data_IF_872290568565
#
_entry.id   IF_872290568565
#
_cell.length_a   1.000
_cell.length_b   1.000
_cell.length_c   1.000
_cell.angle_alpha   90.00
_cell.angle_beta   90.00
_cell.angle_gamma   90.00
#
_symmetry.space_group_name_H-M   'P 1'
#
loop_
_entity.id
_entity.type
_entity.pdbx_description
1 polymer ?
#
# COMPACT_ATOMS: atom_id res chain seq x y z
N UNK A 1 28.78 -53.71 25.28
CA UNK A 1 27.97 -53.06 25.11
C UNK A 1 27.18 -53.71 24.53
N UNK A 2 26.05 -54.30 23.93
CA UNK A 2 25.36 -54.30 22.39
C UNK A 2 24.89 -53.01 21.56
N UNK A 3 25.52 -53.04 20.34
CA UNK A 3 25.19 -51.38 19.80
C UNK A 3 23.96 -51.55 19.07
N UNK A 4 22.81 -50.90 19.65
CA UNK A 4 21.59 -50.81 19.42
C UNK A 4 21.28 -50.06 18.64
N UNK A 5 20.42 -50.04 17.49
CA UNK A 5 20.42 -49.31 16.44
C UNK A 5 18.95 -48.31 16.94
N UNK A 6 19.15 -46.91 17.22
CA UNK A 6 17.97 -46.24 17.18
C UNK A 6 17.24 -45.55 16.13
N UNK A 7 16.15 -45.91 15.79
CA UNK A 7 15.48 -46.08 14.60
C UNK A 7 14.60 -44.68 14.70
N UNK A 8 14.28 -43.30 14.12
CA UNK A 8 13.39 -42.65 14.61
C UNK A 8 12.35 -42.71 13.20
N UNK A 9 10.52 -42.43 13.32
CA UNK A 9 10.40 -42.22 12.13
C UNK A 9 10.37 -41.09 12.42
N UNK A 10 10.00 -40.47 10.78
CA UNK A 10 10.17 -39.46 9.96
C UNK A 10 8.55 -38.39 10.54
N UNK A 11 8.73 -37.23 10.62
CA UNK A 11 7.54 -36.45 10.50
C UNK A 11 6.98 -36.76 11.99
N UNK A 12 6.22 -35.49 12.16
CA UNK A 12 5.23 -35.56 13.16
C UNK A 12 3.63 -36.08 13.35
N UNK A 13 3.63 -37.06 14.21
CA UNK A 13 2.04 -37.73 14.69
C UNK A 13 1.50 -37.16 15.83
N UNK A 14 0.38 -36.80 15.64
CA UNK A 14 -0.30 -36.07 16.75
C UNK A 14 -1.37 -37.01 17.10
N UNK A 15 -2.11 -37.72 15.67
CA UNK A 15 -3.57 -38.46 15.84
C UNK A 15 -3.73 -39.64 16.85
N UNK A 16 -2.14 -40.29 17.93
CA UNK A 16 -1.94 -41.09 18.55
C UNK A 16 -0.88 -40.45 19.76
N UNK A 17 -1.56 -41.57 21.14
CA UNK A 17 -0.83 -41.12 22.14
C UNK A 17 0.76 -41.19 22.01
N UNK A 18 1.21 -40.56 22.79
CA UNK A 18 3.30 -40.24 22.78
C UNK A 18 3.15 -41.48 23.32
N UNK A 19 3.00 -42.44 24.37
CA UNK A 19 2.90 -43.99 24.01
C UNK A 19 2.98 -44.74 23.20
N UNK A 20 1.91 -44.77 21.86
CA UNK A 20 1.60 -45.77 21.09
C UNK A 20 2.69 -44.93 19.50
N UNK A 21 3.13 -43.77 20.06
CA UNK A 21 4.08 -43.04 18.94
C UNK A 21 5.70 -43.71 19.38
N UNK A 22 5.56 -44.69 19.66
CA UNK A 22 7.04 -44.64 20.38
C UNK A 22 8.41 -45.12 19.31
N UNK A 23 9.09 -44.01 19.09
CA UNK A 23 10.27 -43.91 17.97
C UNK A 23 9.72 -42.71 17.04
N UNK A 24 8.83 -41.74 17.47
CA UNK A 24 7.95 -41.01 16.35
C UNK A 24 8.13 -39.75 17.21
N UNK A 25 7.96 -38.32 16.64
CA UNK A 25 8.11 -36.90 16.95
C UNK A 25 6.51 -36.89 17.41
N UNK A 26 5.66 -36.30 18.11
CA UNK A 26 4.79 -35.77 18.99
C UNK A 26 4.65 -34.28 18.76
N UNK A 27 5.90 -33.63 18.82
CA UNK A 27 5.70 -32.25 18.30
C UNK A 27 7.20 -31.73 17.93
N UNK A 28 7.00 -30.52 17.46
CA UNK A 28 8.74 -29.98 16.83
C UNK A 28 8.55 -28.63 16.72
N UNK A 29 9.28 -27.91 16.74
CA UNK A 29 9.62 -26.35 16.65
C UNK A 29 11.12 -25.99 15.22
N UNK A 30 11.15 -25.42 14.57
CA UNK A 30 11.68 -25.16 13.56
C UNK A 30 12.82 -26.17 13.26
N UNK A 31 11.70 -27.40 12.09
CA UNK A 31 12.83 -28.41 12.24
C UNK A 31 11.48 -28.96 11.25
N UNK A 32 12.52 -29.34 10.14
CA UNK A 32 11.83 -30.09 8.75
C UNK A 32 12.93 -31.50 8.42
N UNK A 33 12.00 -32.36 8.01
CA UNK A 33 12.17 -33.60 7.87
C UNK A 33 12.52 -33.99 6.39
N UNK A 34 13.99 -34.38 6.47
CA UNK A 34 14.56 -34.45 4.77
C UNK A 34 15.42 -36.00 4.85
N UNK A 35 14.44 -36.63 3.99
CA UNK A 35 15.34 -37.85 3.78
C UNK A 35 15.22 -38.98 4.83
N UNK A 36 14.01 -38.34 5.50
CA UNK A 36 14.00 -39.50 6.78
C UNK A 36 14.33 -38.76 8.22
N UNK A 37 15.11 -37.77 8.20
CA UNK A 37 15.98 -37.26 9.02
C UNK A 37 15.74 -35.57 9.60
N UNK A 38 15.43 -35.59 10.43
CA UNK A 38 15.22 -34.08 11.09
C UNK A 38 16.58 -33.32 11.16
N UNK A 39 16.29 -31.89 10.61
CA UNK A 39 16.98 -30.99 10.02
C UNK A 39 16.56 -30.07 10.27
N UNK A 40 17.13 -29.15 11.31
CA UNK A 40 17.16 -27.66 11.33
C UNK A 40 16.46 -26.89 9.86
N UNK A 41 15.02 -25.99 10.38
CA UNK A 41 15.00 -24.87 9.48
C UNK A 41 16.01 -23.73 9.82
N UNK A 42 16.73 -23.36 8.29
CA UNK A 42 17.55 -22.14 8.70
C UNK A 42 16.95 -20.99 9.28
N UNK A 43 17.69 -20.11 9.52
CA UNK A 43 17.18 -19.17 10.19
C UNK A 43 16.78 -18.01 8.96
N UNK A 44 15.55 -17.07 9.78
CA UNK A 44 15.28 -16.05 8.48
C UNK A 44 16.14 -14.75 8.42
N UNK A 45 17.06 -14.78 7.07
CA UNK A 45 17.64 -13.64 6.58
C UNK A 45 16.96 -12.64 5.86
N UNK A 46 17.38 -11.15 6.05
CA UNK A 46 16.78 -10.51 5.46
C UNK A 46 17.11 -10.16 4.14
N UNK A 47 15.88 -10.12 3.47
CA UNK A 47 15.81 -9.65 1.71
C UNK A 47 16.77 -8.21 1.35
N UNK A 48 16.60 -7.68 2.01
CA UNK A 48 17.24 -6.24 1.61
C UNK A 48 17.02 -5.61 3.39
N UNK A 49 18.59 -4.53 3.34
CA UNK A 49 18.70 -3.83 4.72
C UNK A 49 18.10 -2.89 4.17
N UNK A 50 17.69 -2.11 3.54
CA UNK A 50 16.31 -1.00 3.26
C UNK A 50 15.60 -1.27 3.98
N UNK A 51 14.57 -0.36 3.82
CA UNK A 51 12.93 -0.30 4.64
C UNK A 51 12.17 0.54 3.74
N UNK A 52 10.94 -0.14 3.70
CA UNK A 52 9.74 0.43 3.33
C UNK A 52 8.39 1.06 4.13
N UNK A 53 7.38 1.65 3.86
CA UNK A 53 6.81 2.43 4.78
C UNK A 53 5.07 1.66 4.78
N UNK A 54 4.83 1.23 5.94
CA UNK A 54 3.92 -0.22 5.98
C UNK A 54 3.93 -1.12 6.13
N UNK A 55 2.54 -2.25 6.12
CA UNK A 55 2.93 -3.71 6.42
C UNK A 55 2.92 -4.16 5.07
N UNK A 56 3.49 -5.20 4.36
CA UNK A 56 3.45 -5.68 3.24
C UNK A 56 1.94 -6.50 3.27
N UNK A 57 1.54 -6.51 2.24
CA UNK A 57 0.24 -7.13 1.91
C UNK A 57 -0.30 -8.00 0.35
N UNK A 58 0.71 -7.35 -0.01
CA UNK A 58 0.69 -8.56 -1.35
C UNK A 58 1.73 -8.26 -1.52
N UNK A 59 2.58 -9.17 -2.61
CA UNK A 59 3.97 -9.35 -2.74
C UNK A 59 3.88 -10.38 -4.64
N UNK A 60 4.58 -9.43 -5.29
CA UNK A 60 4.23 -10.19 -6.48
C UNK A 60 5.67 -9.74 -7.43
N UNK A 61 6.31 -11.04 -8.08
CA UNK A 61 7.28 -10.90 -8.53
C UNK A 61 7.53 -11.24 -10.29
N UNK A 62 8.45 -10.53 -10.90
CA UNK A 62 8.26 -10.55 -12.43
C UNK A 62 9.51 -10.48 -13.01
N UNK A 63 9.99 -10.49 -14.19
CA UNK A 63 11.17 -10.56 -15.03
C UNK A 63 10.69 -9.91 -16.37
N UNK A 64 11.57 -8.67 -16.52
CA UNK A 64 11.64 -8.21 -17.40
C UNK A 64 12.55 -8.72 -18.68
N UNK A 65 12.27 -8.51 -20.30
CA UNK A 65 12.64 -9.39 -21.41
C UNK A 65 14.41 -8.90 -21.25
N UNK A 66 14.76 -8.08 -20.53
CA UNK A 66 16.20 -7.56 -19.93
C UNK A 66 16.96 -8.49 -19.00
N UNK A 67 16.11 -9.19 -18.32
CA UNK A 67 16.58 -10.63 -17.58
C UNK A 67 16.46 -9.51 -16.17
N UNK A 68 16.06 -8.09 -16.20
CA UNK A 68 15.79 -7.17 -14.86
C UNK A 68 14.70 -8.37 -14.17
N UNK A 69 14.92 -8.67 -12.71
CA UNK A 69 13.98 -8.79 -11.86
C UNK A 69 13.85 -8.41 -11.38
N UNK A 70 12.42 -7.41 -10.79
CA UNK A 70 11.38 -7.13 -10.16
C UNK A 70 10.43 -7.41 -8.89
N UNK A 71 10.38 -6.84 -7.98
CA UNK A 71 9.52 -7.55 -6.95
C UNK A 71 8.27 -6.39 -6.60
N UNK A 72 7.46 -6.27 -6.79
CA UNK A 72 6.16 -5.59 -6.20
C UNK A 72 5.62 -5.62 -4.93
N UNK A 73 6.03 -4.89 -3.99
CA UNK A 73 5.17 -4.62 -2.32
C UNK A 73 4.38 -3.95 -2.33
N UNK A 74 2.81 -4.64 -2.35
CA UNK A 74 2.00 -3.72 -1.95
C UNK A 74 2.02 -3.35 -0.51
N UNK A 75 1.39 -1.99 0.20
CA UNK A 75 1.59 -2.01 1.71
C UNK A 75 0.15 -1.48 2.05
N UNK A 76 -0.33 -1.52 3.01
CA UNK A 76 -1.30 -0.57 3.71
C UNK A 76 -1.67 1.03 3.28
N UNK A 77 -0.15 1.57 3.03
CA UNK A 77 -0.04 3.03 2.66
C UNK A 77 0.80 3.47 1.09
N UNK A 78 1.37 2.47 0.67
CA UNK A 78 1.94 2.56 -0.39
C UNK A 78 2.10 1.04 -1.20
N UNK A 79 2.72 1.61 -2.57
CA UNK A 79 3.06 0.04 -3.37
C UNK A 79 4.44 0.55 -4.19
N UNK A 80 5.54 -0.39 -3.54
CA UNK A 80 6.72 -0.36 -4.26
C UNK A 80 6.91 -0.93 -5.02
N UNK A 81 8.24 -0.85 -6.05
CA UNK A 81 8.85 -1.70 -7.04
C UNK A 81 10.10 -1.63 -6.58
N UNK A 82 10.94 -3.17 -6.43
CA UNK A 82 12.14 -3.38 -5.94
C UNK A 82 13.62 -4.09 -6.83
N UNK A 83 13.92 -2.90 -7.13
CA UNK A 83 14.86 -3.06 -8.24
C UNK A 83 16.40 -2.82 -7.36
N UNK A 84 17.19 -3.82 -7.80
CA UNK A 84 18.54 -4.18 -7.13
C UNK A 84 18.64 -3.45 -5.67
N UNK A 85 17.40 -4.36 -4.69
CA UNK A 85 16.96 -3.94 -3.44
C UNK A 85 16.70 -2.83 -2.65
N UNK A 86 16.54 -1.67 -4.19
CA UNK A 86 15.79 -0.73 -3.43
C UNK A 86 14.71 -0.73 -3.39
N UNK A 87 14.04 0.09 -2.75
CA UNK A 87 12.21 0.21 -2.74
C UNK A 87 12.04 1.38 -3.00
N UNK A 88 11.55 0.96 -4.60
CA UNK A 88 11.07 2.42 -5.15
C UNK A 88 9.45 2.52 -5.06
N UNK A 89 9.14 3.83 -5.14
CA UNK A 89 7.71 4.28 -4.30
C UNK A 89 7.10 4.81 -5.75
N UNK A 90 6.20 3.87 -6.20
CA UNK A 90 5.31 3.68 -7.33
C UNK A 90 4.33 4.39 -6.55
N UNK A 91 3.15 4.49 -5.50
CA UNK A 91 2.39 4.80 -5.40
C UNK A 91 1.81 5.79 -6.22
N UNK A 92 0.41 5.48 -6.89
CA UNK A 92 -0.07 6.52 -7.70
C UNK A 92 -0.48 7.65 -7.21
N UNK A 93 -0.44 8.87 -8.09
CA UNK A 93 -0.74 10.79 -7.64
C UNK A 93 -2.28 10.07 -8.13
N UNK A 94 -3.17 10.66 -7.01
CA UNK A 94 -4.62 10.88 -7.31
C UNK A 94 -5.17 12.31 -7.42
N UNK A 95 -4.20 13.35 -7.28
CA UNK A 95 -4.08 15.00 -7.44
C UNK A 95 -3.00 15.33 -7.32
N UNK A 96 -2.96 16.16 -8.45
CA UNK A 96 -1.65 17.52 -8.87
C UNK A 96 -2.35 18.85 -8.55
N UNK A 97 -2.20 19.37 -7.13
CA UNK A 97 -1.98 20.94 -7.13
C UNK A 97 -1.18 22.13 -7.52
N UNK A 98 -1.38 22.73 -8.25
CA UNK A 98 -0.22 23.98 -9.34
C UNK A 98 -0.56 25.22 -8.56
N UNK A 99 0.57 25.61 -7.93
CA UNK A 99 0.81 27.06 -7.27
C UNK A 99 -0.48 27.47 -6.30
N UNK A 100 -1.09 26.71 -5.66
CA UNK A 100 -2.12 27.45 -4.61
C UNK A 100 -1.84 27.06 -3.16
N UNK A 101 -1.21 26.00 -3.32
CA UNK A 101 -0.80 25.44 -1.56
C UNK A 101 0.31 26.10 -1.39
N UNK A 102 0.49 26.94 0.36
CA UNK A 102 0.66 27.45 0.75
C UNK A 102 1.04 27.05 2.45
N UNK A 103 1.26 27.94 2.96
CA UNK A 103 2.34 27.17 4.40
C UNK A 103 2.68 28.10 5.35
N UNK A 104 2.23 27.44 6.75
CA UNK A 104 2.37 28.72 7.62
C UNK A 104 2.46 28.33 8.98
N UNK A 105 3.61 28.14 9.28
CA UNK A 105 3.90 28.04 10.48
C UNK A 105 4.72 28.56 11.98
N UNK A 106 3.92 28.01 12.86
CA UNK A 106 3.96 29.32 14.60
C UNK A 106 5.54 28.98 14.79
N UNK A 107 6.03 30.20 15.62
CA UNK A 107 7.15 30.22 16.02
C UNK A 107 7.51 29.52 17.39
N UNK A 108 8.36 28.19 17.31
CA UNK A 108 8.17 27.29 18.01
C UNK A 108 8.27 26.16 17.55
N UNK A 109 7.16 26.22 16.61
CA UNK A 109 6.29 24.78 16.18
C UNK A 109 6.97 24.03 15.37
N UNK A 110 6.82 22.81 14.97
CA UNK A 110 7.76 22.13 14.26
C UNK A 110 5.91 21.34 12.94
N UNK A 111 4.79 21.76 13.66
CA UNK A 111 3.91 21.43 13.22
C UNK A 111 3.43 22.39 11.59
N UNK A 112 3.41 22.46 10.61
CA UNK A 112 3.26 23.32 9.87
C UNK A 112 1.87 23.00 9.27
N UNK A 113 1.04 24.01 8.84
CA UNK A 113 -0.14 24.32 8.54
C UNK A 113 -0.21 24.33 7.00
N UNK A 114 -0.58 23.21 6.06
CA UNK A 114 -1.10 23.61 4.69
C UNK A 114 -1.97 24.04 4.49
N UNK A 115 -2.63 25.24 3.43
CA UNK A 115 -3.87 25.79 2.69
C UNK A 115 -4.04 24.99 1.51
N UNK A 116 -4.51 24.55 0.93
CA UNK A 116 -4.83 24.07 -0.44
C UNK A 116 -6.45 23.60 -0.85
N UNK A 117 -7.08 24.13 -1.67
CA UNK A 117 -8.31 24.11 -1.63
C UNK A 117 -8.81 22.73 -1.97
N UNK A 118 -9.73 22.48 -1.60
CA UNK A 118 -10.67 21.42 -2.13
C UNK A 118 -9.39 19.72 -2.25
N UNK A 119 -8.62 19.88 -1.63
CA UNK A 119 -7.47 19.36 -1.10
C UNK A 119 -7.66 17.49 -1.30
N UNK A 120 -9.09 16.92 -0.97
CA UNK A 120 -9.98 16.13 -0.66
C UNK A 120 -8.56 14.72 0.02
N UNK A 121 -7.72 15.08 0.57
CA UNK A 121 -6.91 14.08 1.90
C UNK A 121 -7.42 14.30 3.05
N UNK A 122 -7.14 12.78 3.70
CA UNK A 122 -7.44 12.23 5.27
C UNK A 122 -6.51 12.11 5.52
N UNK A 123 -6.16 11.82 7.28
CA UNK A 123 -5.43 11.67 8.28
C UNK A 123 -4.72 10.49 7.75
N UNK A 124 -3.11 10.17 7.43
CA UNK A 124 -2.79 9.42 7.02
C UNK A 124 -1.91 9.27 5.20
N UNK A 125 -3.21 10.24 4.57
CA UNK A 125 -2.33 10.67 3.21
C UNK A 125 -0.95 10.65 3.53
N UNK A 126 -0.79 10.99 1.99
CA UNK A 126 0.86 11.34 1.51
C UNK A 126 0.82 12.80 0.42
N UNK A 127 1.49 13.53 0.49
CA UNK A 127 1.73 14.81 -0.05
C UNK A 127 2.85 14.73 -0.48
N UNK A 128 2.88 15.28 -1.61
CA UNK A 128 4.79 14.91 -2.24
C UNK A 128 4.78 16.75 -2.75
N UNK A 129 5.60 17.92 -1.82
CA UNK A 129 5.88 19.15 -2.13
C UNK A 129 6.85 19.37 -3.47
N UNK A 130 6.76 20.27 -4.20
CA UNK A 130 8.13 20.77 -5.17
C UNK A 130 7.67 22.09 -5.71
N UNK A 131 8.81 23.23 -5.71
CA UNK A 131 8.28 24.22 -6.07
C UNK A 131 8.43 25.09 -4.86
N UNK A 132 8.31 24.85 -3.96
CA UNK A 132 7.77 25.68 -2.75
C UNK A 132 8.80 26.46 -2.05
N UNK A 133 8.75 27.60 -1.63
CA UNK A 133 9.69 28.95 -1.56
C UNK A 133 10.40 28.48 -0.27
N UNK A 134 10.98 29.19 0.44
CA UNK A 134 11.75 29.30 1.99
C UNK A 134 10.41 30.14 2.50
N UNK A 135 10.40 30.20 3.61
CA UNK A 135 9.09 31.12 4.60
C UNK A 135 10.25 32.16 5.49
N UNK A 136 11.10 32.20 5.02
CA UNK A 136 12.42 33.34 5.09
C UNK A 136 13.45 33.11 6.81
N UNK A 137 12.75 32.09 7.37
CA UNK A 137 13.33 31.47 8.38
C UNK A 137 13.69 30.13 8.15
N UNK A 138 13.83 29.16 8.93
CA UNK A 138 14.20 27.81 9.16
C UNK A 138 13.54 27.10 8.62
N UNK A 139 12.35 27.27 7.98
CA UNK A 139 11.85 26.44 7.27
C UNK A 139 11.75 26.68 5.97
N UNK A 140 12.96 26.49 5.19
CA UNK A 140 13.80 26.64 4.20
C UNK A 140 13.09 25.90 3.08
N UNK A 141 12.87 26.45 1.77
CA UNK A 141 12.59 25.01 0.57
C UNK A 141 13.19 23.98 0.79
N UNK A 142 14.11 23.47 0.95
CA UNK A 142 14.89 22.02 1.25
C UNK A 142 13.80 21.63 2.17
N UNK A 143 13.38 22.08 3.36
CA UNK A 143 12.85 21.67 4.27
C UNK A 143 10.71 21.10 3.86
N UNK A 144 10.55 22.18 3.32
CA UNK A 144 9.24 21.96 2.56
C UNK A 144 9.24 21.37 1.19
N UNK A 145 10.57 21.09 0.15
CA UNK A 145 10.24 20.33 -0.96
C UNK A 145 10.60 18.82 -0.37
N UNK A 146 9.74 18.18 0.24
CA UNK A 146 9.78 16.77 0.70
C UNK A 146 8.31 15.97 0.90
N UNK A 147 8.23 14.93 0.51
CA UNK A 147 7.08 14.00 1.22
C UNK A 147 6.62 13.85 2.19
N UNK A 148 5.82 14.37 2.66
CA UNK A 148 5.08 14.43 4.05
C UNK A 148 3.99 13.67 4.13
N UNK A 149 3.64 12.96 5.69
CA UNK A 149 2.27 11.97 5.86
C UNK A 149 1.61 13.36 6.59
N UNK A 150 0.01 13.50 5.95
CA UNK A 150 -0.97 14.26 6.78
C UNK A 150 -0.98 14.08 8.01
N UNK A 151 -1.22 15.00 8.78
CA UNK A 151 -1.50 14.47 10.19
C UNK A 151 -2.58 14.84 10.69
N UNK A 152 -3.24 15.72 10.27
CA UNK A 152 -4.85 16.29 10.47
C UNK A 152 -5.11 17.13 9.51
N UNK A 153 -6.61 16.87 9.14
CA UNK A 153 -7.43 17.37 8.20
C UNK A 153 -8.45 18.12 9.04
N UNK A 154 -8.16 19.86 9.27
CA UNK A 154 -9.50 20.43 9.77
C UNK A 154 -10.34 20.65 9.22
N UNK A 155 -10.22 20.97 7.79
CA UNK A 155 -10.85 21.01 6.72
C UNK A 155 -10.84 20.96 5.94
N UNK A 156 -11.90 20.65 4.48
CA UNK A 156 -11.95 20.56 3.26
C UNK A 156 -10.03 21.39 2.92
N UNK A 157 -10.10 22.23 3.09
CA UNK A 157 -8.83 23.12 2.25
C UNK A 157 -8.07 23.38 3.29
N UNK A 158 -7.63 22.55 4.31
CA UNK A 158 -6.40 22.87 5.65
C UNK A 158 -6.31 21.41 6.32
N UNK A 159 -4.45 21.09 6.10
CA UNK A 159 -4.36 20.02 7.06
C UNK A 159 -2.76 20.59 7.38
N UNK A 160 -2.55 19.43 8.17
CA UNK A 160 -0.78 19.45 9.20
C UNK A 160 -0.18 18.55 8.54
N UNK A 161 1.27 19.14 8.48
CA UNK A 161 2.13 18.05 8.24
C UNK A 161 3.41 18.64 9.18
N UNK A 162 4.02 17.40 9.58
CA UNK A 162 5.59 17.91 10.57
C UNK A 162 6.67 17.70 9.77
N UNK A 163 7.05 19.29 9.88
CA UNK A 163 8.29 19.96 9.25
C UNK A 163 9.37 19.73 9.95
N UNK A 164 10.89 19.14 9.68
CA UNK A 164 12.05 18.29 10.20
C UNK A 164 12.76 20.05 10.46
N UNK A 165 12.63 21.03 10.34
CA UNK A 165 13.04 22.18 11.17
C UNK A 165 11.59 22.48 11.81
N UNK A 166 12.48 23.69 13.02
CA UNK A 166 11.38 23.91 13.98
C UNK A 166 11.16 25.79 13.60
N UNK A 167 10.07 25.97 13.55
CA UNK A 167 9.73 27.48 13.15
C UNK A 167 10.32 28.83 13.56
N UNK A 168 11.13 29.70 13.47
CA UNK A 168 10.76 30.93 13.51
C UNK A 168 10.54 32.42 13.59
N UNK A 169 10.52 33.52 14.49
CA UNK A 169 10.03 34.37 14.05
C UNK A 169 10.09 34.90 12.64
N UNK A 170 10.94 34.81 12.29
CA UNK A 170 11.42 34.84 10.56
C UNK A 170 10.59 34.09 9.34
N UNK A 171 10.08 33.44 9.73
CA UNK A 171 8.86 32.31 9.08
C UNK A 171 7.50 33.04 8.67
N UNK A 172 8.18 34.30 8.09
CA UNK A 172 6.44 34.76 7.82
C UNK A 172 5.92 34.66 6.41
N UNK A 173 6.43 34.19 5.45
CA UNK A 173 6.37 33.62 4.22
C UNK A 173 6.05 32.69 4.16
N UNK A 174 4.69 32.22 3.29
CA UNK A 174 3.93 30.97 2.62
C UNK A 174 4.70 30.25 1.64
N UNK A 175 5.25 30.13 1.68
CA UNK A 175 6.10 28.89 0.14
C UNK A 175 6.27 29.17 -1.26
N UNK A 176 5.62 30.77 -1.36
CA UNK A 176 5.60 31.47 -2.75
C UNK A 176 4.07 30.36 -3.66
N UNK A 177 3.66 31.15 -5.29
CA UNK A 177 2.88 31.12 -5.24
C UNK A 177 3.22 30.30 -6.54
N UNK A 178 4.31 29.13 -6.78
CA UNK A 178 4.57 27.99 -7.52
C UNK A 178 4.72 26.74 -6.97
N UNK A 179 4.12 26.34 -5.86
CA UNK A 179 3.99 25.45 -5.21
C UNK A 179 3.24 24.49 -5.95
N UNK A 180 3.65 23.30 -5.71
CA UNK A 180 3.18 22.08 -6.68
C UNK A 180 2.68 20.55 -5.63
N UNK A 181 1.86 20.67 -5.38
CA UNK A 181 1.49 19.71 -4.34
C UNK A 181 0.94 18.39 -5.02
N UNK A 182 1.43 16.95 -5.31
CA UNK A 182 1.34 15.58 -5.37
C UNK A 182 0.41 14.83 -4.59
N UNK A 183 -0.47 14.87 -4.73
CA UNK A 183 -1.14 13.85 -3.59
C UNK A 183 -1.81 12.17 -4.02
N UNK A 184 -0.64 11.17 -2.86
CA UNK A 184 -1.05 10.42 -3.27
C UNK A 184 -2.47 9.78 -2.95
N UNK A 185 -2.76 8.17 -3.82
CA UNK A 185 -4.27 7.22 -4.00
C UNK A 185 -4.00 7.33 -2.22
N UNK A 186 -5.57 7.53 -1.43
CA UNK A 186 -5.64 6.68 -0.41
C UNK A 186 -5.76 5.23 -0.37
N UNK A 187 -5.10 4.51 0.46
CA UNK A 187 -4.28 3.12 0.07
C UNK A 187 -5.47 2.45 0.98
N UNK A 188 -6.77 2.97 1.78
CA UNK A 188 -7.32 2.80 2.43
C UNK A 188 -7.05 2.93 4.09
N UNK A 189 -7.87 1.96 5.24
CA UNK A 189 -7.53 1.46 6.68
C UNK A 189 -6.38 0.88 6.50
N UNK A 190 -5.50 0.73 7.62
CA UNK A 190 -4.79 -0.24 8.22
C UNK A 190 -5.25 -1.59 8.88
N UNK A 191 -6.36 -1.09 9.56
CA UNK A 191 -7.46 -2.33 9.76
C UNK A 191 -8.68 -2.23 9.52
N UNK A 192 -9.17 -4.08 9.37
CA UNK A 192 -10.40 -3.32 8.99
C UNK A 192 -11.20 -3.40 10.17
N UNK A 193 -12.32 -2.22 10.38
CA UNK A 193 -13.13 -2.15 11.42
C UNK A 193 -14.40 -3.38 11.17
N UNK A 194 -14.58 -4.05 12.58
CA UNK A 194 -15.54 -4.93 12.56
C UNK A 194 -16.88 -4.80 12.02
N UNK A 195 -17.78 -5.04 11.29
CA UNK A 195 -19.15 -4.47 10.68
C UNK A 195 -20.13 -4.57 12.27
N UNK A 196 -21.60 -4.24 12.13
CA UNK A 196 -22.21 -4.05 13.54
C UNK A 196 -22.72 -5.44 13.54
N UNK A 197 -22.51 -5.51 15.25
CA UNK A 197 -22.88 -7.06 15.59
C UNK A 197 -22.36 -7.21 17.22
N UNK A 198 -22.76 -8.33 17.67
CA UNK A 198 -21.75 -9.13 18.30
C UNK A 198 -20.69 -9.24 18.71
N UNK A 199 -19.52 -8.33 19.38
CA UNK A 199 -18.25 -8.66 19.15
C UNK A 199 -17.38 -7.66 17.99
N UNK A 200 -18.54 -6.86 17.27
CA UNK A 200 -18.05 -5.21 16.71
C UNK A 200 -17.32 -4.46 17.46
N UNK A 201 -16.72 -4.32 18.21
CA UNK A 201 -15.95 -3.29 18.66
C UNK A 201 -15.96 -3.23 20.13
N UNK A 202 -15.79 -1.91 20.92
CA UNK A 202 -16.16 -2.00 22.21
C UNK A 202 -17.50 -1.93 22.82
N UNK A 203 -17.54 -2.78 24.47
CA UNK A 203 -19.05 -3.01 24.92
C UNK A 203 -19.22 -1.43 25.13
N UNK A 204 -20.26 -0.98 25.02
CA UNK A 204 -20.79 0.37 24.99
C UNK A 204 -20.98 1.12 23.76
N UNK A 205 -21.18 0.64 22.63
CA UNK A 205 -21.28 1.73 21.26
C UNK A 205 -22.43 1.44 21.07
N UNK A 206 -23.49 2.91 21.91
CA UNK A 206 -24.72 3.55 21.77
C UNK A 206 -25.39 2.81 22.38
N UNK A 207 -26.72 3.04 22.56
CA UNK A 207 -28.18 2.86 23.64
C UNK A 207 -28.33 1.64 23.18
N UNK A 208 -29.11 0.39 23.90
CA UNK A 208 -29.68 -0.65 23.86
C UNK A 208 -30.83 -0.18 22.59
N UNK A 209 -30.58 -1.58 21.99
CA UNK A 209 -31.64 -0.83 20.48
C UNK A 209 -31.25 0.62 19.16
N UNK A 210 -30.18 1.07 19.85
CA UNK A 210 -29.80 1.65 18.74
C UNK A 210 -28.30 0.87 17.81
N UNK A 211 -28.39 1.02 16.57
CA UNK A 211 -27.37 0.61 15.99
C UNK A 211 -26.27 1.41 15.86
N UNK A 212 -24.63 1.27 16.49
CA UNK A 212 -24.01 2.46 16.33
C UNK A 212 -23.42 1.87 14.72
N UNK A 213 -23.51 3.13 14.31
CA UNK A 213 -23.36 3.54 12.63
C UNK A 213 -21.22 2.90 12.43
N UNK A 214 -21.03 2.14 12.01
CA UNK A 214 -20.08 1.51 11.73
C UNK A 214 -19.69 1.84 10.19
N UNK A 215 -19.30 2.69 9.22
CA UNK A 215 -18.79 1.91 8.33
C UNK A 215 -18.75 0.94 8.14
N UNK A 216 -19.83 0.25 7.45
CA UNK A 216 -19.62 -1.62 6.55
C UNK A 216 -18.72 -1.32 5.44
N UNK A 217 -18.25 -0.48 5.04
CA UNK A 217 -17.82 0.03 3.18
C UNK A 217 -16.47 0.30 3.63
N UNK A 218 -15.92 0.30 4.46
CA UNK A 218 -14.25 0.38 4.32
C UNK A 218 -13.61 -1.14 4.27
N UNK A 219 -13.76 -1.70 3.03
CA UNK A 219 -12.43 -3.10 3.22
C UNK A 219 -11.32 -2.48 3.56
N UNK A 220 -10.72 -3.88 3.73
CA UNK A 220 -8.87 -3.71 3.89
C UNK A 220 -8.11 -3.19 3.02
N UNK A 221 -7.63 -3.12 2.65
CA UNK A 221 -6.54 -2.44 1.46
C UNK A 221 -5.84 -3.58 1.11
N UNK A 222 -6.24 -3.83 -0.03
CA UNK A 222 -5.57 -5.42 -0.64
C UNK A 222 -5.14 -5.18 -2.09
N UNK A 223 -4.02 -5.34 -2.20
CA UNK A 223 -3.44 -4.91 -3.76
C UNK A 223 -4.08 -6.53 -4.81
N UNK A 224 -3.98 -5.81 -6.13
CA UNK A 224 -3.91 -7.37 -7.00
C UNK A 224 -3.22 -6.51 -8.14
N UNK A 225 -2.39 -7.35 -8.48
CA UNK A 225 -1.04 -7.30 -9.57
C UNK A 225 -0.86 -8.48 -10.51
N UNK A 226 -0.60 -7.98 -11.27
CA UNK A 226 -0.10 -8.75 -12.71
C UNK A 226 1.08 -8.29 -13.59
N UNK A 227 1.54 -8.81 -14.35
CA UNK A 227 2.23 -7.94 -15.17
C UNK A 227 1.82 -8.18 -16.42
N UNK A 228 1.72 -6.65 -17.36
CA UNK A 228 1.27 -6.77 -18.68
C UNK A 228 3.11 -6.84 -19.11
N UNK A 229 3.32 -7.84 -20.03
CA UNK A 229 4.07 -7.85 -20.65
C UNK A 229 5.82 -7.91 -19.46
N UNK A 230 6.57 -6.54 -19.51
CA UNK A 230 7.46 -5.82 -19.06
C UNK A 230 6.92 -4.92 -17.73
N UNK A 231 5.54 -4.39 -17.90
CA UNK A 231 4.84 -3.62 -16.74
C UNK A 231 4.34 -4.12 -16.04
N UNK A 232 3.47 -3.34 -15.21
CA UNK A 232 3.09 -3.71 -14.06
C UNK A 232 1.31 -3.24 -13.90
N UNK A 233 0.48 -4.20 -14.27
CA UNK A 233 -1.05 -3.43 -13.92
C UNK A 233 -1.48 -3.70 -12.03
N UNK A 234 -1.62 -2.59 -11.68
CA UNK A 234 -1.90 -2.90 -10.27
C UNK A 234 -3.63 -2.44 -9.80
N UNK A 235 -4.12 -3.24 -8.99
CA UNK A 235 -5.49 -2.49 -8.47
C UNK A 235 -5.46 -2.86 -6.75
N UNK A 236 -6.00 -1.63 -5.97
CA UNK A 236 -6.23 -1.58 -4.94
C UNK A 236 -7.84 -2.06 -4.94
N UNK A 237 -7.97 -2.70 -4.14
CA UNK A 237 -9.36 -3.12 -3.85
C UNK A 237 -10.41 -2.26 -4.03
N UNK A 238 -11.84 -2.12 -4.54
CA UNK A 238 -12.38 -1.61 -4.54
C UNK A 238 -12.10 0.42 -5.01
N UNK A 239 -11.55 0.10 -5.77
CA UNK A 239 -10.42 1.41 -6.72
C UNK A 239 -10.35 1.51 -7.83
N UNK A 240 -9.58 2.64 -8.32
CA UNK A 240 -9.31 2.28 -9.40
C UNK A 240 -8.30 0.76 -10.00
N UNK A 241 -8.12 1.08 -11.71
CA UNK A 241 -6.76 0.11 -11.84
C UNK A 241 -5.45 1.37 -12.11
N UNK A 242 -4.33 0.97 -12.07
CA UNK A 242 -3.44 1.78 -12.29
C UNK A 242 -2.14 0.75 -12.93
N UNK A 243 -1.84 1.64 -13.92
CA UNK A 243 -0.30 1.49 -14.53
C UNK A 243 0.79 1.61 -14.63
N UNK A 244 1.63 1.04 -14.24
CA UNK A 244 2.99 1.16 -14.44
C UNK A 244 3.99 0.74 -15.44
N UNK A 245 4.48 1.68 -16.06
CA UNK A 245 5.10 1.48 -17.28
C UNK A 245 6.69 1.50 -16.86
N UNK A 246 7.20 -0.04 -17.40
CA UNK A 246 8.96 -0.19 -16.71
C UNK A 246 9.88 1.20 -17.68
N UNK A 247 9.42 1.33 -19.13
CA UNK A 247 9.88 2.36 -19.80
C UNK A 247 10.72 3.47 -19.32
N UNK A 248 9.25 4.35 -18.29
CA UNK A 248 9.80 5.17 -17.32
C UNK A 248 10.39 5.47 -16.48
N UNK A 249 11.26 4.07 -16.23
CA UNK A 249 12.23 3.62 -14.94
C UNK A 249 11.36 3.53 -13.28
N UNK A 250 12.25 2.89 -12.37
CA UNK A 250 11.39 2.65 -11.40
C UNK A 250 11.13 3.97 -10.52
N UNK A 251 11.52 5.29 -10.93
CA UNK A 251 11.47 6.38 -10.52
C UNK A 251 9.95 6.93 -10.82
N UNK A 252 9.48 6.40 -12.12
CA UNK A 252 8.00 7.41 -12.52
C UNK A 252 6.68 6.10 -11.50
N UNK A 253 6.07 6.93 -10.68
CA UNK A 253 4.49 6.70 -10.07
C UNK A 253 3.54 6.18 -11.03
N UNK A 254 2.92 5.09 -11.27
CA UNK A 254 1.56 4.47 -11.79
C UNK A 254 0.78 5.52 -11.97
N UNK A 255 0.26 5.29 -13.33
CA UNK A 255 -1.35 5.85 -13.34
C UNK A 255 -1.81 5.46 -13.31
N UNK A 256 -3.47 6.20 -13.40
CA UNK A 256 -4.65 5.81 -13.46
C UNK A 256 -4.85 4.95 -15.39
N UNK A 257 -4.94 3.92 -15.03
CA UNK A 257 -5.80 3.53 -16.26
C UNK A 257 -6.31 4.40 -17.11
N UNK A 258 -7.26 5.00 -16.76
CA UNK A 258 -8.19 5.69 -17.77
C UNK A 258 -6.96 6.84 -18.10
N UNK A 259 -6.31 7.28 -18.27
CA UNK A 259 -5.07 8.03 -18.22
C UNK A 259 -4.20 7.84 -19.50
N UNK A 260 -3.99 6.91 -19.77
CA UNK A 260 -3.81 6.20 -21.07
C UNK A 260 -4.25 6.92 -22.74
N UNK A 261 -3.16 7.06 -23.23
CA UNK A 261 -3.80 7.04 -24.25
C UNK A 261 -4.38 5.93 -24.94
N UNK A 262 -5.81 6.35 -26.14
CA UNK A 262 -6.78 4.85 -26.55
C UNK A 262 -7.48 4.20 -25.50
N UNK A 263 -6.92 4.52 -23.94
CA UNK A 263 -7.49 3.60 -23.05
C UNK A 263 -9.46 4.28 -22.91
N UNK A 264 -10.42 3.49 -23.55
CA UNK A 264 -11.75 4.26 -23.60
C UNK A 264 -12.30 2.95 -22.83
N UNK A 265 -13.41 3.69 -22.33
CA UNK A 265 -14.22 2.81 -20.99
C UNK A 265 -13.43 1.47 -20.24
N UNK A 266 -12.58 2.00 -19.68
CA UNK A 266 -11.61 1.03 -18.57
C UNK A 266 -12.80 1.77 -17.44
N UNK A 267 -12.49 0.47 -16.52
CA UNK A 267 -13.46 0.81 -15.05
C UNK A 267 -12.92 1.16 -14.48
N UNK A 268 -14.22 2.58 -13.63
CA UNK A 268 -13.09 3.02 -12.72
C UNK A 268 -13.34 2.43 -11.33
N UNK A 269 -13.72 1.74 -11.15
CA UNK A 269 -13.53 0.67 -9.70
C UNK A 269 -13.36 -0.76 -9.97
N UNK A 270 -12.69 -1.17 -9.84
CA UNK A 270 -12.60 -2.97 -9.68
C UNK A 270 -12.02 -3.69 -8.18
N UNK A 271 -12.62 -4.86 -7.54
CA UNK A 271 -12.53 -5.56 -6.72
C UNK A 271 -10.99 -6.09 -6.63
N UNK A 272 -10.93 -6.84 -8.19
CA UNK A 272 -9.45 -7.39 -8.98
C UNK A 272 -9.23 -7.35 -9.78
N UNK A 273 -7.76 -7.45 -10.52
CA UNK A 273 -7.39 -7.46 -11.71
C UNK A 273 -6.81 -8.56 -11.92
N UNK A 274 -6.47 -9.38 -13.22
CA UNK A 274 -5.57 -10.15 -13.82
C UNK A 274 -5.51 -9.88 -15.25
N UNK A 275 -4.42 -10.11 -15.98
CA UNK A 275 -4.06 -10.03 -17.02
C UNK A 275 -3.81 -11.76 -17.58
N UNK A 276 -5.38 -11.68 -18.66
CA UNK A 276 -4.78 -13.23 -19.57
C UNK A 276 -3.70 -13.02 -20.45
N UNK A 277 -2.49 -14.58 -19.93
CA UNK A 277 -0.91 -14.92 -20.50
C UNK A 277 -1.27 -14.80 -21.96
N UNK A 278 -2.16 -15.51 -22.69
CA UNK A 278 -2.43 -15.81 -24.19
C UNK A 278 -2.37 -14.65 -24.94
N UNK A 279 -3.34 -13.93 -24.36
CA UNK A 279 -4.32 -13.05 -24.68
C UNK A 279 -3.97 -11.45 -24.53
N UNK A 280 -3.17 -11.22 -23.78
CA UNK A 280 -3.12 -10.16 -23.13
C UNK A 280 -4.51 -8.92 -22.62
N UNK A 281 -5.52 -9.70 -22.42
CA UNK A 281 -6.30 -8.75 -21.93
C UNK A 281 -6.37 -8.85 -20.71
N UNK A 282 -6.70 -7.56 -19.71
CA UNK A 282 -7.11 -6.56 -18.71
C UNK A 282 -8.52 -7.61 -18.49
N UNK A 283 -8.53 -8.65 -17.13
CA UNK A 283 -9.78 -8.90 -16.56
C UNK A 283 -9.86 -8.28 -15.24
N UNK A 284 -11.30 -7.45 -15.26
CA UNK A 284 -11.71 -6.75 -13.55
C UNK A 284 -12.77 -7.39 -13.94
N UNK A 285 -12.33 -7.48 -12.30
CA UNK A 285 -13.56 -8.41 -11.45
C UNK A 285 -14.32 -7.59 -10.39
N UNK A 286 -16.11 -7.51 -10.18
CA UNK A 286 -16.22 -6.62 -9.51
C UNK A 286 -16.05 -5.16 -9.68
N UNK A 287 -16.63 -5.28 -11.35
CA UNK A 287 -16.32 -3.91 -11.87
C UNK A 287 -17.44 -3.26 -12.08
N UNK A 288 -17.36 -1.43 -12.18
CA UNK A 288 -18.61 -0.94 -12.54
C UNK A 288 -19.12 -0.90 -13.64
N UNK A 289 -20.43 -0.86 -14.18
CA UNK A 289 -21.16 -1.22 -15.42
C UNK A 289 -20.68 -0.07 -16.43
N UNK A 290 -20.53 -0.38 -17.14
CA UNK A 290 -20.12 0.54 -18.63
C UNK A 290 -20.85 1.65 -18.78
N UNK A 291 -20.44 3.14 -18.65
CA UNK A 291 -20.95 4.00 -18.53
C UNK A 291 -21.59 4.74 -17.34
N UNK A 292 -20.91 4.06 -16.35
CA UNK A 292 -21.46 4.67 -14.93
C UNK A 292 -19.90 4.22 -13.97
N UNK A 293 -20.64 4.94 -12.78
CA UNK A 293 -19.17 4.95 -11.83
C UNK A 293 -19.77 3.93 -10.42
N UNK A 294 -20.83 3.29 -10.45
CA UNK A 294 -21.62 2.38 -9.47
C UNK A 294 -20.88 0.97 -10.06
N UNK A 295 -20.51 0.33 -8.90
CA UNK A 295 -19.91 -1.00 -8.70
C UNK A 295 -20.91 -1.97 -8.82
N UNK A 296 -20.44 -3.10 -9.76
CA UNK A 296 -21.20 -4.24 -9.04
C UNK A 296 -20.28 -5.55 -8.98
N UNK A 297 -20.47 -6.45 -7.97
CA UNK A 297 -19.29 -7.45 -7.29
C UNK A 297 -19.22 -8.42 -8.27
N UNK A 298 -20.49 -8.58 -9.05
CA UNK A 298 -20.64 -9.68 -9.87
C UNK A 298 -20.13 -9.41 -11.52
N UNK A 299 -19.99 -8.74 -11.86
CA UNK A 299 -20.04 -7.89 -12.91
C UNK A 299 -18.34 -8.36 -13.48
N UNK A 300 -17.86 -8.70 -14.50
CA UNK A 300 -16.67 -9.30 -15.19
C UNK A 300 -16.15 -8.38 -16.30
N UNK A 301 -15.74 -7.43 -16.30
CA UNK A 301 -15.43 -6.67 -17.65
C UNK A 301 -13.96 -7.13 -18.87
N UNK A 302 -13.33 -7.33 -19.28
CA UNK A 302 -12.45 -7.17 -20.07
C UNK A 302 -12.01 -6.13 -21.33
N UNK A 303 -10.75 -6.27 -21.44
CA UNK A 303 -10.21 -4.99 -22.44
C UNK A 303 -9.88 -5.62 -23.80
N UNK A 304 -10.13 -5.25 -25.10
CA UNK A 304 -9.72 -5.75 -26.17
C UNK A 304 -8.28 -5.43 -25.60
N UNK A 305 -7.82 -6.61 -26.87
CA UNK A 305 -6.15 -6.61 -26.94
C UNK A 305 -5.59 -5.91 -27.55
#
# INVERSE_FOLDING_TARGET
MPLTKLQYKPGINRDVTSYTNEGGWVDSDKVRFRLGFPEKIGGWVKYSVNTYLGSARSLFSWIALSGTKFLGVGTNIKYYVVEGDAFNDITPIRKTTNGAATFSVANGATVATVTDNAHGANAGDFVTFSSAASLGGNITAAVLNLEFEIQTVPSANTYTINVSATGNASDTGNGGGSTVAKYQIDCGLDTQVGGTGWGAGTWQRGTWGSAASVSTEASLALWSEDNFGEDLLLNLRNSAIYYWDKSGGVAARAVNLTSLANASDVPTVAMQVMVSDNSRHIIAFGADTLGTTTQDPLLIRFSSS
#
